data_IF_742988646008
#
_entry.id   IF_742988646008
#
_cell.length_a   1.000
_cell.length_b   1.000
_cell.length_c   1.000
_cell.angle_alpha   90.00
_cell.angle_beta   90.00
_cell.angle_gamma   90.00
#
_symmetry.space_group_name_H-M   'P 1'
#
loop_
_entity.id
_entity.type
_entity.pdbx_description
1 polymer ?
#
# COMPACT_ATOMS: atom_id res chain seq x y z
N UNK A 1 -40.03 24.84 7.23
CA UNK A 1 -39.31 25.88 6.98
C UNK A 1 -37.94 26.77 7.31
N UNK A 2 -37.09 26.74 6.15
CA UNK A 2 -35.58 26.43 6.27
C UNK A 2 -34.80 25.78 7.04
N UNK A 3 -33.68 24.96 6.62
CA UNK A 3 -32.74 25.76 5.60
C UNK A 3 -31.29 24.68 5.43
N UNK A 4 -30.90 24.39 4.50
CA UNK A 4 -29.54 23.74 4.29
C UNK A 4 -28.51 24.63 5.08
N UNK A 5 -27.10 23.77 5.77
CA UNK A 5 -26.23 23.80 5.35
C UNK A 5 -25.27 22.99 5.50
N UNK A 6 -24.73 22.67 4.36
CA UNK A 6 -23.35 21.78 3.75
C UNK A 6 -22.03 21.95 4.61
N UNK A 7 -21.81 21.34 5.53
CA UNK A 7 -19.68 21.78 5.67
C UNK A 7 -19.28 20.43 5.90
N UNK A 8 -18.45 20.43 4.48
CA UNK A 8 -17.28 19.56 4.43
C UNK A 8 -16.25 20.16 5.50
N UNK A 9 -15.58 19.18 6.21
CA UNK A 9 -14.44 19.22 6.77
C UNK A 9 -14.40 17.87 7.61
N UNK A 10 -13.18 17.02 6.99
CA UNK A 10 -12.45 15.99 7.77
C UNK A 10 -11.16 16.52 8.11
N UNK A 11 -11.24 16.86 9.93
CA UNK A 11 -9.85 16.81 10.48
C UNK A 11 -10.04 15.73 11.55
N UNK A 12 -8.97 15.52 12.21
CA UNK A 12 -8.57 14.58 13.05
C UNK A 12 -9.42 14.57 14.61
N UNK A 13 -9.32 13.86 15.22
CA UNK A 13 -9.18 13.70 16.62
C UNK A 13 -8.18 12.67 17.23
N UNK A 14 -7.23 13.59 17.72
CA UNK A 14 -6.41 12.75 19.08
C UNK A 14 -7.51 12.47 20.23
N UNK A 15 -7.31 11.31 21.20
CA UNK A 15 -7.02 11.82 22.75
C UNK A 15 -6.33 10.27 23.33
N UNK A 16 -5.51 10.31 24.07
CA UNK A 16 -4.87 9.24 24.65
C UNK A 16 -5.61 8.35 26.06
N UNK A 17 -5.61 7.70 26.50
CA UNK A 17 -4.43 7.34 27.42
C UNK A 17 -3.96 6.07 28.34
N UNK A 18 -2.55 5.45 28.20
CA UNK A 18 -2.21 4.54 29.36
C UNK A 18 -3.11 3.23 30.27
N UNK A 19 -2.71 1.74 30.08
CA UNK A 19 -2.41 1.07 31.28
C UNK A 19 -1.47 0.09 30.80
N UNK A 20 0.00 0.14 32.34
CA UNK A 20 0.76 -0.96 32.33
C UNK A 20 0.35 -2.40 32.74
N UNK A 21 1.39 -3.23 32.70
CA UNK A 21 2.06 -4.19 33.63
C UNK A 21 3.39 -4.11 33.30
N UNK A 22 4.10 -4.37 34.10
CA UNK A 22 5.60 -4.37 34.31
C UNK A 22 6.40 -6.00 35.40
N UNK A 23 6.63 -6.73 34.98
CA UNK A 23 7.62 -7.47 36.26
C UNK A 23 8.89 -6.78 35.70
N UNK A 24 9.71 -6.89 37.03
CA UNK A 24 11.16 -6.40 37.30
C UNK A 24 11.53 -7.82 37.57
N UNK A 25 12.48 -8.49 37.15
CA UNK A 25 13.62 -9.30 37.47
C UNK A 25 14.71 -8.96 37.03
N UNK A 26 16.11 -8.41 37.92
CA UNK A 26 16.94 -7.51 37.35
C UNK A 26 18.05 -8.17 36.93
N UNK A 27 18.32 -7.93 35.31
CA UNK A 27 19.48 -8.63 34.53
C UNK A 27 19.44 -6.66 33.66
N UNK A 28 20.24 -5.74 34.04
CA UNK A 28 20.65 -4.72 33.23
C UNK A 28 21.26 -5.22 32.01
N UNK A 29 20.93 -5.20 31.28
CA UNK A 29 21.26 -5.56 29.93
C UNK A 29 21.05 -4.57 29.02
N UNK A 30 22.37 -4.20 28.57
CA UNK A 30 22.22 -2.83 27.91
C UNK A 30 22.36 -3.55 26.30
N UNK A 31 21.67 -3.75 26.36
CA UNK A 31 21.12 -4.12 24.69
C UNK A 31 21.75 -2.90 24.05
N UNK A 32 22.65 -3.00 23.17
CA UNK A 32 22.54 -1.74 22.17
C UNK A 32 22.27 -2.37 21.22
N UNK A 33 20.48 -1.96 21.14
CA UNK A 33 19.56 -1.48 19.70
C UNK A 33 20.53 -1.36 18.74
N UNK A 34 21.02 -2.85 18.13
CA UNK A 34 21.47 -2.62 16.60
C UNK A 34 20.46 -2.75 16.21
N UNK A 35 19.70 -1.46 15.88
CA UNK A 35 18.85 -0.93 14.64
C UNK A 35 19.13 -1.76 13.92
N UNK A 36 18.20 -2.87 13.25
CA UNK A 36 18.19 -3.79 12.06
C UNK A 36 18.25 -2.51 11.13
N UNK A 37 18.64 -2.24 10.50
CA UNK A 37 19.44 -0.80 9.17
C UNK A 37 18.37 -1.53 8.21
N UNK A 38 17.20 -1.06 8.23
CA UNK A 38 16.28 -1.04 6.75
C UNK A 38 17.11 -0.35 5.70
N UNK A 39 16.54 -0.19 4.61
CA UNK A 39 17.30 0.43 3.75
C UNK A 39 16.96 1.76 3.78
N UNK A 40 18.20 2.85 3.29
CA UNK A 40 18.12 3.98 4.05
C UNK A 40 16.77 5.16 3.33
N UNK A 41 16.33 4.33 2.39
CA UNK A 41 15.56 5.17 1.66
C UNK A 41 14.25 5.03 2.45
N UNK A 42 14.00 4.03 3.17
CA UNK A 42 13.08 3.89 4.92
C UNK A 42 13.32 4.63 5.87
N UNK A 43 14.26 5.22 5.71
CA UNK A 43 14.59 5.87 7.08
C UNK A 43 14.25 7.42 6.94
N UNK A 44 14.02 7.47 5.87
CA UNK A 44 13.48 9.23 5.93
C UNK A 44 12.46 9.19 6.28
N UNK A 45 11.49 7.93 6.62
CA UNK A 45 10.04 8.51 7.39
C UNK A 45 10.31 8.17 8.43
N UNK A 46 9.79 8.45 9.29
CA UNK A 46 10.25 8.07 10.87
C UNK A 46 9.08 7.21 11.43
N UNK A 47 9.66 6.07 11.90
CA UNK A 47 8.88 4.92 12.17
C UNK A 47 8.57 4.20 10.94
N UNK A 48 8.90 4.08 9.71
CA UNK A 48 8.91 3.56 8.29
C UNK A 48 8.49 2.21 9.14
N UNK A 49 7.41 1.25 7.92
CA UNK A 49 7.11 -0.11 8.74
C UNK A 49 8.22 -0.94 8.07
N UNK A 50 8.74 -0.79 7.06
CA UNK A 50 9.78 -1.43 6.48
C UNK A 50 11.66 -1.59 7.79
N UNK A 51 11.39 -0.70 8.50
CA UNK A 51 12.19 -0.42 9.98
C UNK A 51 11.98 -1.03 10.71
N UNK A 52 10.87 -1.61 10.85
CA UNK A 52 10.40 -2.31 12.63
C UNK A 52 11.11 -3.41 12.35
N UNK A 53 11.32 -3.66 14.05
CA UNK A 53 12.25 -4.82 14.26
C UNK A 53 11.50 -5.88 14.18
N UNK A 54 11.96 -7.74 13.73
CA UNK A 54 11.31 -8.51 13.41
C UNK A 54 10.95 -9.07 15.64
N UNK A 55 9.16 -9.21 15.32
CA UNK A 55 9.04 -9.96 16.68
C UNK A 55 9.79 -11.29 16.86
N UNK A 56 9.94 -11.93 18.13
CA UNK A 56 10.35 -13.01 18.29
C UNK A 56 9.25 -13.81 18.22
N UNK A 57 8.05 -13.59 18.21
CA UNK A 57 6.42 -14.35 17.66
C UNK A 57 6.38 -14.47 16.43
N UNK A 58 6.92 -14.08 15.45
CA UNK A 58 7.20 -14.39 13.57
C UNK A 58 7.77 -15.65 13.62
N UNK A 59 6.95 -16.26 13.27
CA UNK A 59 7.01 -17.40 12.59
C UNK A 59 6.37 -17.78 11.41
N UNK A 60 6.97 -18.60 10.16
CA UNK A 60 6.56 -18.40 9.04
C UNK A 60 6.88 -17.14 8.09
N UNK A 61 7.75 -16.60 8.20
CA UNK A 61 7.57 -15.24 7.46
C UNK A 61 8.32 -15.67 6.18
N UNK A 62 7.31 -14.74 5.08
CA UNK A 62 7.91 -15.22 3.80
C UNK A 62 6.74 -14.93 2.71
N UNK A 63 6.71 -15.12 1.77
CA UNK A 63 5.91 -15.44 1.01
C UNK A 63 6.65 -16.64 0.04
N UNK A 64 5.79 -17.97 -0.18
CA UNK A 64 6.71 -18.38 -1.87
C UNK A 64 6.01 -17.88 -3.02
N UNK A 65 7.07 -18.42 -4.20
CA UNK A 65 7.14 -17.64 -5.16
C UNK A 65 5.66 -18.17 -5.71
N UNK A 66 5.04 -19.38 -5.32
CA UNK A 66 3.81 -19.90 -5.86
C UNK A 66 2.49 -19.21 -4.97
N UNK A 67 2.63 -18.96 -3.89
CA UNK A 67 2.00 -17.90 -3.35
C UNK A 67 1.77 -16.66 -3.80
N UNK A 68 3.03 -15.95 -4.22
CA UNK A 68 3.03 -14.77 -5.11
C UNK A 68 2.31 -14.82 -6.35
N UNK A 69 2.07 -15.82 -7.17
CA UNK A 69 1.51 -16.15 -8.41
C UNK A 69 -0.06 -16.03 -8.24
N UNK A 70 0.07 -17.27 -6.91
CA UNK A 70 -1.30 -17.37 -6.75
C UNK A 70 -2.03 -16.20 -6.28
N UNK A 71 -1.66 -15.33 -5.20
CA UNK A 71 -2.29 -13.78 -4.82
C UNK A 71 -2.53 -12.92 -6.11
N UNK A 72 -1.65 -12.85 -6.55
CA UNK A 72 -2.01 -11.60 -8.34
C UNK A 72 -2.83 -12.34 -8.86
N UNK A 73 -2.87 -13.91 -9.30
CA UNK A 73 -3.98 -14.26 -10.01
C UNK A 73 -5.08 -14.34 -9.33
N UNK A 74 -5.32 -14.48 -8.20
CA UNK A 74 -7.09 -14.46 -7.57
C UNK A 74 -7.37 -12.95 -7.26
N UNK A 75 -6.20 -12.18 -7.37
CA UNK A 75 -6.88 -10.18 -7.27
C UNK A 75 -7.00 -9.92 -8.88
N UNK A 76 -6.40 -10.47 -9.27
CA UNK A 76 -6.59 -10.26 -11.05
C UNK A 76 -8.05 -11.28 -11.97
N UNK A 77 -8.38 -12.61 -11.25
CA UNK A 77 -9.36 -12.97 -11.39
C UNK A 77 -10.65 -11.96 -10.84
N UNK A 78 -10.65 -11.38 -9.58
CA UNK A 78 -11.78 -11.03 -8.76
C UNK A 78 -11.67 -9.51 -9.47
N UNK A 79 -11.09 -8.85 -10.12
CA UNK A 79 -10.69 -7.74 -10.65
C UNK A 79 -11.95 -7.83 -12.19
N UNK A 80 -11.20 -8.90 -12.81
CA UNK A 80 -11.82 -8.69 -14.09
C UNK A 80 -13.12 -9.58 -14.31
N UNK A 81 -13.58 -9.88 -12.78
CA UNK A 81 -15.04 -9.97 -12.88
C UNK A 81 -16.05 -9.24 -12.24
N UNK A 82 -15.89 -8.51 -12.11
CA UNK A 82 -16.51 -7.05 -11.22
C UNK A 82 -18.06 -6.77 -11.37
N UNK A 83 -19.01 -6.85 -11.19
CA UNK A 83 -20.05 -5.93 -11.21
C UNK A 83 -20.13 -4.80 -10.72
N UNK A 84 -20.71 -3.16 -11.58
CA UNK A 84 -20.90 -2.91 -12.71
C UNK A 84 -19.60 -3.20 -13.47
N UNK A 85 -19.65 -3.80 -14.59
CA UNK A 85 -18.12 -3.72 -15.60
C UNK A 85 -17.38 -2.72 -15.46
N UNK A 86 -15.97 -2.85 -15.63
CA UNK A 86 -14.75 -2.01 -15.53
C UNK A 86 -14.29 -1.58 -16.80
N UNK A 87 -14.42 -0.51 -17.42
CA UNK A 87 -13.58 -0.12 -18.46
C UNK A 87 -12.48 0.06 -18.50
N UNK A 88 -11.84 -0.20 -17.30
CA UNK A 88 -10.39 0.77 -17.07
C UNK A 88 -9.55 0.10 -15.97
N UNK A 89 -10.49 -1.14 -15.69
CA UNK A 89 -9.58 -2.52 -14.83
C UNK A 89 -8.18 -2.49 -15.18
N UNK A 90 -7.48 -1.97 -14.36
CA UNK A 90 -5.47 -2.60 -14.68
C UNK A 90 -5.89 -4.17 -14.11
N UNK A 91 -4.94 -4.50 -14.88
CA UNK A 91 -4.24 -5.96 -14.51
C UNK A 91 -3.37 -5.78 -13.25
N UNK A 92 -3.51 -6.33 -12.22
CA UNK A 92 -2.29 -6.53 -10.90
C UNK A 92 -0.91 -7.02 -11.03
N UNK A 93 -0.10 -6.98 -10.70
CA UNK A 93 1.13 -7.74 -10.66
C UNK A 93 2.26 -7.61 -9.47
N UNK A 94 2.78 -9.13 -9.16
CA UNK A 94 3.65 -8.48 -7.73
C UNK A 94 4.83 -7.42 -7.82
N UNK A 95 4.58 -6.80 -6.67
CA UNK A 95 5.64 -5.62 -6.45
C UNK A 95 6.66 -6.14 -5.47
N UNK A 96 7.79 -6.07 -5.03
CA UNK A 96 9.15 -6.89 -4.16
C UNK A 96 9.52 -5.51 -3.08
N UNK A 97 8.82 -4.52 -3.40
CA UNK A 97 8.96 -3.18 -2.15
C UNK A 97 8.01 -3.32 -1.31
N UNK A 98 6.43 -3.49 -1.78
CA UNK A 98 5.51 -3.41 -1.34
C UNK A 98 5.25 -4.53 -0.29
N UNK A 99 6.04 -5.69 -1.07
CA UNK A 99 6.12 -7.25 -0.35
C UNK A 99 6.96 -7.04 0.48
N UNK A 100 7.69 -6.30 0.73
CA UNK A 100 9.23 -5.99 1.69
C UNK A 100 8.16 -5.41 2.76
N UNK A 101 8.10 -4.17 2.73
CA UNK A 101 6.97 -3.18 3.47
C UNK A 101 5.56 -4.48 4.41
N UNK A 102 5.45 -4.88 3.52
CA UNK A 102 4.22 -6.12 4.17
C UNK A 102 4.63 -6.74 4.88
N UNK A 103 5.43 -7.65 4.77
CA UNK A 103 5.89 -8.28 5.51
C UNK A 103 7.19 -8.22 6.81
N UNK A 104 7.56 -7.00 6.65
CA UNK A 104 8.26 -6.32 8.12
C UNK A 104 7.02 -5.92 9.11
N UNK A 105 5.95 -5.02 8.42
CA UNK A 105 4.68 -4.96 8.88
C UNK A 105 4.21 -6.35 9.68
N UNK A 106 4.35 -7.76 8.77
CA UNK A 106 3.56 -8.62 9.48
C UNK A 106 4.74 -9.16 10.21
N UNK A 107 5.49 -8.97 10.23
CA UNK A 107 6.85 -9.94 11.45
C UNK A 107 6.76 -9.13 12.48
N UNK A 108 6.44 -7.79 12.57
CA UNK A 108 6.88 -7.62 14.01
C UNK A 108 5.39 -7.64 14.72
N UNK A 109 4.20 -8.76 14.63
CA UNK A 109 3.33 -9.07 15.16
C UNK A 109 1.81 -8.44 15.52
N UNK A 110 1.95 -6.75 14.90
CA UNK A 110 0.45 -6.04 15.63
C UNK A 110 -0.57 -6.44 14.50
N UNK A 111 -1.42 -6.47 14.72
CA UNK A 111 -2.82 -6.73 13.91
C UNK A 111 -3.22 -5.50 13.89
N UNK A 112 -3.03 -4.20 13.74
CA UNK A 112 -3.36 -2.94 13.28
C UNK A 112 -3.14 -2.51 11.99
N UNK A 113 -3.57 -1.45 11.44
CA UNK A 113 -3.27 -0.95 10.18
C UNK A 113 -2.13 0.15 10.52
N UNK A 114 -0.88 -0.04 9.70
CA UNK A 114 -0.05 0.62 9.70
C UNK A 114 -0.74 1.97 9.46
N UNK A 115 0.83 3.23 9.58
CA UNK A 115 0.12 4.88 9.48
C UNK A 115 0.23 4.67 7.91
N UNK A 116 -0.24 5.56 6.98
CA UNK A 116 -0.53 5.59 5.86
C UNK A 116 0.59 5.66 5.25
N UNK A 117 1.73 6.88 5.56
CA UNK A 117 3.03 7.71 5.53
C UNK A 117 4.31 6.63 5.84
N UNK A 118 3.75 5.70 6.77
CA UNK A 118 4.90 4.45 7.12
C UNK A 118 4.95 3.70 6.36
N UNK A 119 3.85 3.48 5.31
CA UNK A 119 3.87 1.94 4.35
C UNK A 119 4.32 2.91 3.08
N UNK A 120 4.66 3.79 2.62
CA UNK A 120 4.60 4.72 1.18
C UNK A 120 6.18 3.99 1.33
N UNK A 121 6.25 3.76 -0.37
CA UNK A 121 7.19 3.50 -0.89
C UNK A 121 7.81 4.96 -1.64
N UNK A 122 9.03 5.30 -0.48
CA UNK A 122 9.86 6.20 -1.22
C UNK A 122 10.42 6.73 -2.30
N UNK A 123 9.88 7.58 -3.09
CA UNK A 123 10.66 7.72 -4.73
C UNK A 123 9.14 7.39 -5.38
N UNK A 124 8.73 6.31 -5.36
CA UNK A 124 7.54 5.92 -5.87
C UNK A 124 5.61 6.16 -5.55
N UNK A 125 5.13 5.86 -5.11
CA UNK A 125 4.13 5.70 -4.06
C UNK A 125 3.54 5.44 -3.03
N UNK A 126 2.68 6.13 -2.29
CA UNK A 126 1.81 5.92 -1.34
C UNK A 126 1.13 4.05 -1.42
N UNK A 127 1.14 3.16 -0.45
CA UNK A 127 0.08 2.04 -0.89
C UNK A 127 -1.36 2.34 0.67
N UNK A 128 -2.05 1.11 0.33
CA UNK A 128 -3.06 0.40 1.12
C UNK A 128 -2.38 -0.43 1.66
N UNK A 129 -3.68 -0.92 2.55
CA UNK A 129 -3.26 -2.07 3.03
C UNK A 129 -4.56 -2.97 3.56
N UNK A 130 -4.21 -4.17 3.40
CA UNK A 130 -5.74 -5.31 3.78
C UNK A 130 -4.90 -6.36 5.09
N UNK A 131 -5.72 -6.18 5.98
CA UNK A 131 -5.15 -7.45 7.00
C UNK A 131 -5.88 -8.53 7.11
N UNK A 132 -5.43 -9.57 7.41
CA UNK A 132 -6.09 -10.92 7.40
C UNK A 132 -5.70 -11.71 8.88
N UNK A 133 -5.78 -12.05 9.51
CA UNK A 133 -5.98 -12.80 10.81
C UNK A 133 -7.02 -14.23 11.00
N UNK A 134 -6.02 -15.06 11.28
CA UNK A 134 -6.60 -16.70 11.83
C UNK A 134 -6.14 -16.88 12.77
N UNK A 135 -7.31 -17.96 13.17
CA UNK A 135 -7.18 -18.48 14.67
C UNK A 135 -6.90 -19.59 14.55
N UNK A 136 -5.88 -20.72 14.85
CA UNK A 136 -5.41 -21.92 15.10
C UNK A 136 -4.70 -22.51 13.90
N UNK A 137 -4.88 -23.64 13.78
CA UNK A 137 -3.67 -24.82 12.67
C UNK A 137 -4.80 -25.57 11.99
N UNK A 138 -4.60 -25.42 10.78
CA UNK A 138 -3.37 -25.22 9.89
C UNK A 138 -3.29 -23.33 9.71
N UNK A 139 -2.69 -22.71 9.30
CA UNK A 139 -2.54 -21.20 8.81
C UNK A 139 -3.50 -21.33 7.41
N UNK A 140 -4.12 -20.17 7.04
CA UNK A 140 -5.25 -19.81 6.23
C UNK A 140 -3.98 -19.86 4.68
N UNK A 141 -4.71 -20.58 3.78
CA UNK A 141 -4.32 -20.68 2.47
C UNK A 141 -4.47 -18.84 1.65
N UNK A 142 -3.68 -18.57 0.89
CA UNK A 142 -3.82 -17.32 0.73
C UNK A 142 -4.83 -17.53 -0.79
N UNK A 143 -5.54 -18.09 -0.84
CA UNK A 143 -6.97 -18.52 -1.61
C UNK A 143 -8.19 -17.87 -0.44
N UNK A 144 -7.97 -18.25 0.55
CA UNK A 144 -8.88 -18.38 1.60
C UNK A 144 -9.22 -16.77 1.95
N UNK A 145 -7.71 -16.08 2.13
CA UNK A 145 -7.70 -14.80 2.58
C UNK A 145 -8.10 -13.93 1.72
N UNK A 146 -7.61 -14.01 0.40
CA UNK A 146 -7.74 -13.14 -0.75
C UNK A 146 -9.33 -13.52 -0.83
N UNK A 147 -9.92 -14.21 -0.86
CA UNK A 147 -11.39 -14.49 -1.24
C UNK A 147 -12.29 -14.53 -0.07
N UNK A 148 -11.95 -14.04 1.37
CA UNK A 148 -12.22 -13.41 2.62
C UNK A 148 -12.62 -11.98 1.94
N UNK A 149 -11.35 -11.84 1.86
CA UNK A 149 -11.49 -9.74 1.69
C UNK A 149 -12.55 -9.49 0.24
N UNK A 150 -12.41 -10.05 -0.63
CA UNK A 150 -13.51 -10.38 -1.89
C UNK A 150 -14.81 -10.45 -1.59
N UNK A 151 -15.08 -11.03 -0.28
CA UNK A 151 -16.66 -11.45 -0.04
C UNK A 151 -17.41 -10.41 0.21
N UNK A 152 -16.20 -9.43 1.07
CA UNK A 152 -17.37 -8.05 1.13
C UNK A 152 -18.42 -7.35 0.02
N UNK A 153 -17.97 -8.06 -1.26
CA UNK A 153 -18.34 -7.87 -2.22
C UNK A 153 -20.48 -7.60 -1.92
N UNK A 154 -20.90 -8.66 -0.81
CA UNK A 154 -22.30 -9.13 -0.57
C UNK A 154 -22.79 -8.16 0.18
N UNK A 155 -21.69 -6.63 0.64
CA UNK A 155 -22.16 -5.75 1.44
C UNK A 155 -22.03 -4.41 0.54
N UNK A 156 -21.55 -4.75 -0.78
CA UNK A 156 -21.34 -2.75 -1.28
C UNK A 156 -22.00 -3.23 -2.41
N UNK A 157 -22.79 -2.15 -2.73
CA UNK A 157 -23.55 -1.29 -4.02
C UNK A 157 -22.67 -0.19 -4.56
N UNK A 158 -22.27 -0.18 -5.86
CA UNK A 158 -21.52 0.80 -6.67
C UNK A 158 -22.42 1.64 -6.60
N UNK A 159 -21.57 2.61 -6.37
CA UNK A 159 -21.81 4.03 -6.56
C UNK A 159 -23.01 4.33 -5.51
N UNK A 160 -23.22 4.03 -4.38
CA UNK A 160 -24.07 3.81 -3.14
C UNK A 160 -23.13 4.69 -2.20
N UNK A 161 -24.27 5.65 -1.60
CA UNK A 161 -23.62 6.52 -0.19
C UNK A 161 -24.53 5.98 0.99
N UNK A 162 -25.09 4.62 0.63
CA UNK A 162 -25.21 3.50 1.69
C UNK A 162 -24.12 2.95 1.74
N UNK A 163 -23.09 2.62 1.86
CA UNK A 163 -21.69 2.18 1.79
C UNK A 163 -21.24 2.34 3.23
N UNK A 164 -20.67 1.40 3.59
CA UNK A 164 -19.82 1.26 5.25
C UNK A 164 -18.85 1.31 5.33
N UNK A 165 -17.36 2.04 5.00
CA UNK A 165 -16.17 2.22 5.02
C UNK A 165 -15.98 0.11 5.76
N UNK A 166 -16.09 0.47 6.99
CA UNK A 166 -15.74 -0.71 7.86
C UNK A 166 -16.69 -2.06 7.47
N UNK A 167 -16.93 -2.01 6.50
CA UNK A 167 -18.04 -3.90 5.93
C UNK A 167 -17.37 -3.86 4.50
N UNK A 168 -16.68 -2.84 3.77
CA UNK A 168 -16.42 -3.21 2.61
C UNK A 168 -14.68 -2.48 2.18
N UNK A 169 -14.21 -2.31 2.85
CA UNK A 169 -13.12 -1.56 2.23
C UNK A 169 -12.00 -2.96 2.36
N UNK A 170 -11.69 -3.97 2.32
CA UNK A 170 -11.36 -5.24 1.74
C UNK A 170 -11.20 -5.25 0.35
N UNK A 171 -12.85 -5.15 0.44
CA UNK A 171 -13.37 -5.61 -1.10
C UNK A 171 -12.74 -4.49 -2.28
N UNK A 172 -13.58 -3.28 -2.02
CA UNK A 172 -13.28 -2.07 -2.63
C UNK A 172 -11.56 -1.30 -2.64
N UNK A 173 -10.85 -2.51 -2.20
CA UNK A 173 -9.59 -2.21 -1.89
C UNK A 173 -8.62 -3.05 -2.96
N UNK A 174 -9.33 -4.71 -2.99
CA UNK A 174 -9.08 -5.71 -3.72
C UNK A 174 -9.61 -4.41 -5.29
N UNK A 175 -10.82 -4.05 -5.88
CA UNK A 175 -10.92 -4.05 -6.81
C UNK A 175 -10.29 -2.70 -7.65
N UNK A 176 -9.61 -2.16 -6.89
CA UNK A 176 -9.09 -0.55 -6.88
C UNK A 176 -8.92 -0.47 -8.17
N UNK A 177 -9.12 0.74 -8.64
CA UNK A 177 -8.26 0.96 -9.92
C UNK A 177 -7.19 2.41 -10.00
N UNK A 178 -5.93 2.71 -9.65
CA UNK A 178 -5.65 3.85 -9.56
C UNK A 178 -6.30 4.79 -8.45
N UNK A 179 -6.85 6.00 -9.11
CA UNK A 179 -7.39 7.02 -8.31
C UNK A 179 -9.00 6.62 -7.75
N UNK A 180 -9.40 5.45 -8.44
CA UNK A 180 -10.42 5.11 -7.75
C UNK A 180 -10.98 5.83 -6.45
N UNK A 181 -11.82 5.51 -6.00
CA UNK A 181 -12.55 5.94 -4.43
C UNK A 181 -13.43 4.58 -3.94
N UNK A 182 -13.85 4.78 -2.70
CA UNK A 182 -14.52 3.83 -1.73
C UNK A 182 -15.38 3.23 -2.78
N UNK A 183 -16.82 3.86 -3.03
CA UNK A 183 -18.15 3.88 -4.31
C UNK A 183 -18.03 3.47 -5.34
N UNK A 184 -16.47 4.56 -5.76
CA UNK A 184 -16.35 4.32 -7.31
C UNK A 184 -14.92 3.90 -7.55
N UNK A 185 -14.88 2.38 -7.42
CA UNK A 185 -13.23 2.40 -7.22
C UNK A 185 -12.78 2.07 -8.62
N UNK A 186 -13.12 1.94 -9.88
CA UNK A 186 -13.08 1.99 -11.41
C UNK A 186 -14.20 2.73 -11.96
N UNK A 187 -14.29 2.80 -13.19
CA UNK A 187 -14.86 3.53 -14.05
C UNK A 187 -16.18 2.38 -14.58
N UNK A 188 -17.16 2.36 -14.38
CA UNK A 188 -18.41 1.23 -14.75
C UNK A 188 -18.33 1.48 -16.16
N UNK A 189 -19.01 0.69 -17.11
CA UNK A 189 -19.11 0.57 -18.27
C UNK A 189 -18.98 -0.46 -18.88
N UNK A 190 -18.68 -0.66 -20.37
CA UNK A 190 -18.66 -1.82 -21.25
C UNK A 190 -17.60 -2.00 -20.67
N UNK A 191 -16.94 -3.17 -20.27
CA UNK A 191 -15.33 -4.15 -20.40
C UNK A 191 -14.96 -3.77 -20.90
N UNK A 192 -13.29 -3.61 -20.78
CA UNK A 192 -12.06 -3.10 -21.41
C UNK A 192 -12.16 -1.88 -22.14
N UNK A 193 -13.36 -1.55 -22.36
CA UNK A 193 -13.38 -0.16 -23.40
C UNK A 193 -12.76 0.42 -23.64
N UNK A 194 -11.68 1.05 -22.44
CA UNK A 194 -10.59 2.12 -22.88
C UNK A 194 -9.51 1.29 -22.58
N UNK A 195 -9.60 0.13 -22.46
CA UNK A 195 -7.98 -0.88 -22.65
C UNK A 195 -8.00 -1.04 -24.12
N UNK A 196 -6.16 -0.75 -24.97
CA UNK A 196 -5.95 -1.16 -26.02
C UNK A 196 -5.70 -2.64 -26.00
N UNK A 197 -5.31 -3.46 -24.77
CA UNK A 197 -5.08 -4.65 -24.35
C UNK A 197 -6.14 -5.32 -23.54
N UNK A 198 -7.09 -6.21 -23.91
CA UNK A 198 -8.18 -7.16 -23.02
C UNK A 198 -7.36 -8.42 -22.64
N UNK A 199 -7.55 -8.67 -21.09
CA UNK A 199 -6.62 -10.24 -20.83
C UNK A 199 -7.67 -10.65 -19.72
N UNK A 200 -8.78 -11.30 -20.08
CA UNK A 200 -9.73 -11.58 -18.59
C UNK A 200 -10.21 -10.62 -18.02
N UNK A 201 -10.86 -9.88 -18.98
CA UNK A 201 -11.33 -8.30 -18.41
C UNK A 201 -10.72 -7.26 -17.94
N UNK A 202 -9.27 -7.22 -18.24
CA UNK A 202 -8.48 -6.26 -17.33
C UNK A 202 -7.66 -5.95 -18.49
N UNK A 203 -7.62 -4.30 -18.55
CA UNK A 203 -6.39 -3.19 -19.35
C UNK A 203 -5.22 -4.58 -19.00
N UNK A 204 -4.39 -4.84 -20.09
CA UNK A 204 -2.88 -5.46 -19.80
C UNK A 204 -1.77 -4.69 -20.50
N UNK A 205 -1.14 -4.22 -19.42
CA UNK A 205 0.03 -3.16 -19.74
C UNK A 205 1.10 -3.56 -19.91
N UNK A 206 1.07 -5.20 -19.75
CA UNK A 206 2.34 -6.33 -19.34
C UNK A 206 3.16 -5.58 -18.42
N UNK A 207 4.42 -4.94 -18.64
CA UNK A 207 5.42 -4.81 -18.13
C UNK A 207 5.66 -3.15 -17.86
N UNK A 208 4.94 -2.16 -18.42
CA UNK A 208 4.82 -0.95 -17.82
C UNK A 208 4.26 -0.21 -16.35
N UNK A 209 5.05 0.31 -15.90
CA UNK A 209 4.97 0.92 -14.55
C UNK A 209 4.64 2.08 -14.75
N UNK A 210 4.08 2.95 -13.52
CA UNK A 210 3.49 4.38 -13.59
C UNK A 210 3.42 4.98 -12.07
N UNK A 211 4.68 5.28 -11.82
CA UNK A 211 4.88 5.83 -10.16
C UNK A 211 4.53 7.33 -10.23
N UNK A 212 4.50 7.54 -8.48
CA UNK A 212 4.11 9.24 -8.27
C UNK A 212 3.19 9.76 -8.67
N UNK A 213 1.81 9.30 -8.91
CA UNK A 213 0.33 9.55 -9.12
C UNK A 213 0.47 10.04 -10.64
N UNK A 214 1.10 8.86 -11.43
CA UNK A 214 1.34 9.16 -13.08
C UNK A 214 -0.13 8.26 -13.06
N UNK A 215 -0.70 8.69 -14.14
CA UNK A 215 -1.24 7.39 -15.20
C UNK A 215 -1.30 7.24 -16.28
N UNK A 216 -2.01 5.70 -16.48
CA UNK A 216 -1.78 5.21 -17.71
C UNK A 216 -2.75 5.48 -18.96
N UNK A 217 -1.93 6.12 -20.10
CA UNK A 217 -2.85 5.93 -21.16
C UNK A 217 -3.13 4.61 -21.39
N UNK A 218 -4.41 4.17 -21.02
CA UNK A 218 -4.90 2.58 -21.16
C UNK A 218 -4.97 1.83 -22.99
N UNK A 219 -4.95 3.05 -23.70
CA UNK A 219 -4.56 2.40 -25.12
C UNK A 219 -3.24 2.04 -25.53
N UNK A 220 -2.41 3.19 -25.37
CA UNK A 220 -0.88 2.89 -25.51
C UNK A 220 -0.21 2.29 -24.47
N UNK A 221 -0.46 2.17 -23.20
CA UNK A 221 -0.10 1.33 -21.82
C UNK A 221 1.66 2.37 -21.69
N UNK A 222 1.49 3.76 -22.22
CA UNK A 222 2.40 4.90 -21.99
C UNK A 222 2.04 5.45 -20.51
N UNK A 223 2.95 5.42 -19.65
CA UNK A 223 2.55 6.24 -18.43
C UNK A 223 2.76 7.93 -19.05
N UNK A 224 1.51 9.01 -18.39
CA UNK A 224 1.57 9.86 -18.15
C UNK A 224 1.85 10.69 -16.97
N UNK A 225 2.67 11.35 -16.83
CA UNK A 225 3.28 12.26 -15.65
C UNK A 225 2.26 13.08 -14.98
N UNK A 226 2.34 13.65 -13.75
CA UNK A 226 1.63 14.82 -13.23
C UNK A 226 2.74 15.95 -14.04
N UNK A 227 1.87 17.15 -14.05
CA UNK A 227 2.68 18.40 -14.40
C UNK A 227 3.74 18.69 -13.50
N UNK A 228 4.61 17.92 -13.14
CA UNK A 228 6.08 18.27 -11.73
C UNK A 228 7.18 18.08 -13.28
N UNK A 229 7.93 18.99 -13.32
CA UNK A 229 9.04 19.03 -13.76
C UNK A 229 10.24 17.75 -13.44
N UNK A 230 10.23 17.32 -12.43
CA UNK A 230 11.16 16.32 -11.58
C UNK A 230 10.27 14.61 -11.65
N UNK A 231 9.05 14.69 -12.11
CA UNK A 231 8.94 13.48 -12.58
C UNK A 231 8.96 12.86 -14.14
N UNK A 232 9.85 11.87 -14.90
CA UNK A 232 10.21 11.79 -15.46
C UNK A 232 9.84 10.71 -16.42
N UNK A 233 9.40 10.39 -17.45
CA UNK A 233 9.36 9.56 -18.48
C UNK A 233 10.64 8.62 -18.56
N UNK A 234 9.95 6.92 -18.87
CA UNK A 234 9.03 6.70 -19.14
C UNK A 234 7.41 6.31 -17.92
N UNK A 235 8.61 6.25 -16.79
CA UNK A 235 7.87 5.58 -15.60
C UNK A 235 7.37 6.53 -14.39
N UNK A 236 7.55 7.69 -14.44
CA UNK A 236 6.99 9.12 -13.59
C UNK A 236 7.68 8.76 -12.30
N UNK A 237 9.24 8.54 -12.73
CA UNK A 237 10.43 8.03 -11.69
C UNK A 237 10.54 9.46 -11.20
N UNK A 238 10.87 9.52 -9.74
CA UNK A 238 11.57 11.08 -9.32
C UNK A 238 12.49 10.83 -9.42
N UNK A 239 12.83 12.53 -10.07
CA UNK A 239 14.76 12.75 -10.40
C UNK A 239 14.83 13.74 -9.35
N UNK A 240 16.01 13.32 -8.72
CA UNK A 240 15.90 14.75 -7.56
C UNK A 240 17.47 15.21 -8.24
N UNK A 241 17.73 15.19 -9.66
CA UNK A 241 18.85 16.43 -9.85
C UNK A 241 18.17 17.58 -10.26
N UNK A 242 18.84 18.45 -9.72
CA UNK A 242 18.46 19.95 -9.95
C UNK A 242 16.81 20.02 -9.61
N UNK A 243 15.93 19.42 -8.79
CA UNK A 243 14.93 19.41 -8.42
C UNK A 243 14.58 21.23 -7.72
N UNK A 244 13.67 21.66 -8.56
CA UNK A 244 13.13 22.93 -8.32
C UNK A 244 11.76 22.84 -8.02
N UNK A 245 11.42 23.29 -6.30
CA UNK A 245 10.43 22.52 -6.44
C UNK A 245 9.34 24.22 -5.83
N UNK A 246 7.91 23.94 -6.17
CA UNK A 246 7.40 25.16 -5.84
C UNK A 246 7.45 25.88 -4.70
N UNK A 247 7.11 27.38 -5.29
CA UNK A 247 7.48 28.34 -3.56
C UNK A 247 6.03 28.22 -2.51
N UNK A 248 5.41 27.58 -2.67
CA UNK A 248 4.69 26.80 -1.71
C UNK A 248 5.06 25.38 -0.84
N UNK A 249 6.47 24.69 -1.40
CA UNK A 249 6.87 24.04 -0.37
C UNK A 249 7.54 24.65 0.91
N UNK A 250 7.45 24.31 1.72
CA UNK A 250 8.23 24.40 3.25
C UNK A 250 7.18 25.40 3.89
N UNK A 251 6.16 25.51 3.21
CA UNK A 251 4.82 26.10 4.19
C UNK A 251 4.05 25.88 4.18
N UNK A 252 3.28 25.38 5.68
CA UNK A 252 2.17 24.76 5.86
C UNK A 252 0.56 24.89 4.87
N UNK A 253 -0.16 24.03 4.56
CA UNK A 253 0.42 22.55 5.06
C UNK A 253 1.58 21.77 4.01
N UNK A 254 2.20 22.19 3.42
CA UNK A 254 3.37 21.81 2.53
C UNK A 254 4.74 21.80 2.99
N UNK A 255 4.68 21.92 4.48
CA UNK A 255 6.04 22.07 5.34
C UNK A 255 6.29 20.64 5.55
N UNK A 256 7.78 19.89 6.23
CA UNK A 256 7.81 18.77 6.76
C UNK A 256 6.66 18.17 7.82
N UNK A 257 5.90 18.54 8.65
CA UNK A 257 5.04 18.34 9.22
C UNK A 257 3.47 17.51 8.09
N UNK A 258 3.18 18.43 7.28
CA UNK A 258 2.19 17.90 6.20
C UNK A 258 2.66 16.71 5.56
N UNK A 259 3.85 16.27 5.56
CA UNK A 259 4.23 15.08 4.40
C UNK A 259 3.49 14.19 4.91
N UNK A 260 3.28 13.73 6.96
CA UNK A 260 3.21 12.39 7.68
C UNK A 260 1.41 12.75 7.71
N UNK A 261 0.74 13.89 7.21
CA UNK A 261 -0.72 14.09 7.53
C UNK A 261 -1.40 13.86 6.06
N UNK A 262 -0.92 14.48 5.15
CA UNK A 262 -1.35 14.53 3.34
C UNK A 262 -0.62 13.69 2.78
N UNK A 263 -1.51 13.16 2.18
CA UNK A 263 -0.62 12.38 1.18
C UNK A 263 -0.36 12.96 -0.03
N UNK A 264 -0.95 14.04 -0.62
CA UNK A 264 0.02 14.80 -1.40
C UNK A 264 1.53 15.71 -1.42
N UNK A 265 1.40 15.75 -0.26
CA UNK A 265 2.43 16.79 0.27
C UNK A 265 3.84 16.10 -0.33
N UNK A 266 3.93 14.34 0.14
CA UNK A 266 5.49 13.58 -0.74
C UNK A 266 4.99 13.79 -1.87
N UNK A 267 4.38 13.69 -2.28
CA UNK A 267 4.38 13.78 -4.23
C UNK A 267 4.59 15.26 -4.86
N UNK A 268 4.12 16.28 -3.78
CA UNK A 268 3.95 17.86 -4.57
C UNK A 268 5.62 18.63 -4.24
N UNK A 269 6.12 18.03 -3.32
CA UNK A 269 7.17 18.75 -1.89
C UNK A 269 7.92 17.07 -1.39
N UNK A 270 8.44 16.52 -2.24
CA UNK A 270 9.80 15.35 -2.25
C UNK A 270 10.73 15.49 -1.51
N UNK A 271 11.44 16.68 -1.77
CA UNK A 271 12.55 17.37 -0.96
C UNK A 271 12.02 18.17 0.24
N UNK A 272 11.27 18.86 0.31
CA UNK A 272 10.73 18.99 2.22
C UNK A 272 10.34 17.90 2.86
N UNK A 273 10.14 16.90 2.24
CA UNK A 273 9.56 15.30 2.91
C UNK A 273 10.98 14.35 3.39
N UNK A 274 12.23 14.97 2.61
CA UNK A 274 13.50 14.36 2.61
C UNK A 274 13.27 13.13 1.50
N UNK A 275 12.18 13.02 0.66
CA UNK A 275 12.19 11.65 -0.72
C UNK A 275 13.71 11.96 -1.21
N UNK A 276 13.96 13.25 -1.58
CA UNK A 276 15.47 13.55 -2.05
C UNK A 276 16.37 13.58 -1.51
N UNK A 277 17.54 12.93 -1.71
CA UNK A 277 18.07 12.13 -2.78
C UNK A 277 17.69 10.62 -2.08
N UNK A 278 16.79 10.07 -1.06
CA UNK A 278 16.74 8.90 -0.91
C UNK A 278 16.13 7.97 -2.32
N UNK A 279 15.38 8.52 -2.81
CA UNK A 279 14.64 8.00 -4.20
C UNK A 279 15.62 7.85 -5.52
N UNK A 280 16.69 8.82 -5.33
CA UNK A 280 17.88 8.65 -6.55
C UNK A 280 18.79 7.90 -5.83
N UNK A 281 18.95 7.15 -4.76
CA UNK A 281 20.12 6.59 -3.88
C UNK A 281 19.68 4.93 -4.21
N UNK A 282 19.49 5.16 -5.45
CA UNK A 282 20.49 3.40 -5.71
C UNK A 282 21.45 3.81 -5.44
N UNK A 283 22.10 3.56 -3.97
CA UNK A 283 23.67 3.28 -3.46
C UNK A 283 24.07 2.56 -4.17
N UNK A 284 25.13 2.38 -5.38
CA UNK A 284 25.76 1.22 -6.19
C UNK A 284 24.98 0.13 -7.13
N UNK A 285 24.17 0.54 -7.43
CA UNK A 285 23.54 -0.05 -8.73
C UNK A 285 23.13 -1.58 -8.73
N UNK A 286 22.50 -2.13 -7.44
CA UNK A 286 22.44 -3.84 -7.43
C UNK A 286 21.44 -3.50 -6.36
N UNK A 287 20.08 -3.84 -6.76
CA UNK A 287 19.50 -4.22 -6.48
C UNK A 287 19.51 -5.80 -6.21
N UNK A 288 19.85 -6.29 -5.00
CA UNK A 288 19.79 -8.16 -4.74
C UNK A 288 19.11 -7.88 -3.90
N UNK A 289 17.63 -8.35 -3.96
CA UNK A 289 17.15 -8.79 -3.52
C UNK A 289 16.72 -10.61 -3.51
N UNK A 290 16.61 -10.91 -2.59
CA UNK A 290 16.80 -13.19 -2.52
C UNK A 290 15.76 -13.38 -2.95
N UNK A 291 16.13 -13.81 -4.81
CA UNK A 291 14.84 -14.18 -5.59
C UNK A 291 14.78 -13.37 -6.94
N UNK A 292 15.70 -13.51 -8.03
CA UNK A 292 15.73 -13.83 -9.12
C UNK A 292 14.40 -12.52 -9.86
N UNK A 293 14.98 -12.21 -10.89
CA UNK A 293 15.16 -11.66 -12.34
C UNK A 293 13.23 -11.56 -12.48
N UNK A 294 12.60 -10.32 -13.00
CA UNK A 294 12.14 -9.36 -13.73
C UNK A 294 11.15 -8.90 -12.92
N UNK A 295 11.50 -8.00 -12.73
CA UNK A 295 10.94 -6.61 -12.10
C UNK A 295 10.13 -5.84 -12.55
N UNK A 296 9.61 -5.35 -13.45
CA UNK A 296 8.31 -3.86 -13.80
C UNK A 296 6.83 -4.52 -13.87
N UNK A 297 6.18 -4.27 -13.14
CA UNK A 297 4.71 -4.34 -12.50
C UNK A 297 4.19 -3.41 -12.41
N UNK A 298 2.72 -3.66 -12.59
CA UNK A 298 1.49 -2.47 -12.01
C UNK A 298 1.53 -2.97 -10.98
N UNK A 299 1.50 -2.14 -9.57
CA UNK A 299 1.65 -2.40 -8.04
C UNK A 299 -0.06 -2.99 -7.79
N UNK A 300 0.33 -4.07 -6.93
CA UNK A 300 -0.19 -4.14 -5.52
C UNK A 300 -0.13 -3.32 -4.71
N UNK A 301 -1.43 -2.52 -4.90
CA UNK A 301 -1.09 -1.13 -3.25
C UNK A 301 -1.76 -1.66 -1.92
N UNK A 302 -1.75 -2.56 -1.82
CA UNK A 302 -1.88 -3.78 -0.40
C UNK A 302 -1.24 -4.30 -0.23
N UNK A 303 -0.47 -3.88 1.21
CA UNK A 303 0.50 -4.69 1.95
C UNK A 303 -0.95 -5.93 2.55
N UNK A 304 0.13 -7.04 2.55
CA UNK A 304 -0.85 -8.31 2.69
C UNK A 304 -0.21 -8.94 4.09
N UNK A 305 -0.87 -8.34 5.63
CA UNK A 305 -0.57 -8.77 6.49
C UNK A 305 -1.60 -10.25 6.74
N UNK A 306 -0.75 -10.82 6.75
CA UNK A 306 -1.28 -12.82 8.14
C UNK A 306 -0.46 -12.76 8.80
N UNK A 307 -1.29 -12.57 10.45
CA UNK A 307 -0.72 -13.25 10.91
C UNK A 307 -1.05 -14.13 11.87
N UNK A 308 -0.06 -15.46 11.92
CA UNK A 308 -0.40 -16.17 12.64
C UNK A 308 -0.45 -16.59 14.07
N UNK A 309 -1.15 -16.29 14.77
CA UNK A 309 -0.80 -16.82 16.07
C UNK A 309 -1.27 -17.87 16.30
N UNK A 310 -0.42 -19.16 16.41
CA UNK A 310 0.23 -20.40 16.91
C UNK A 310 -0.40 -20.65 18.42
N UNK A 311 -1.58 -21.23 18.05
CA UNK A 311 -2.38 -21.57 19.36
C UNK A 311 -1.96 -22.68 19.98
N UNK A 312 -1.04 -21.99 20.86
CA UNK A 312 -0.52 -23.32 22.24
C UNK A 312 -1.44 -22.70 23.77
N UNK A 313 -2.44 -22.44 23.71
CA UNK A 313 -2.89 -22.63 25.35
C UNK A 313 -4.19 -22.90 25.22
N UNK A 314 -4.62 -24.19 25.54
CA UNK A 314 -5.67 -24.81 25.81
C UNK A 314 -6.50 -24.38 26.81
N UNK A 315 -7.53 -23.61 26.56
CA UNK A 315 -8.73 -23.56 27.73
C UNK A 315 -8.83 -23.52 29.13
N UNK A 316 -8.46 -22.03 29.58
CA UNK A 316 -9.62 -21.66 30.80
C UNK A 316 -10.57 -20.79 30.46
N UNK A 317 -11.54 -20.92 30.95
CA UNK A 317 -13.06 -20.27 30.82
C UNK A 317 -13.06 -18.69 31.67
#
# INVERSE_FOLDING_TARGET
>A
MAAFNAITDFHFVQISTIFMIVYWSGMKLSLSLSMIACDAKYQVIPGHSACLAKSSLASNSGVSSADQTLIVNKHNQYRGQVTPEATDMLKMSWDTYVAAVAQAWADNCNFTHDGGYQRTIPGRYSTGQNLGMATGQPALAWDSVVTMWYNEVNKFVYNSSSNVFSNIGHYTQVIRNGAGQVNTPYTSGPRCQRCGTCTNGLCDCGNADCMNGGTFNLTTCACICRKQTFYVKPHCGLNCTGITQTSTCGKSPYDSAGCAIYSNVPEDCPDTCGFCPAADSTVNGQIVLPGSADDVKVKFTSLIGLLLLASSIQALF
#
